data_IF_852341437698
#
_entry.id   IF_852341437698
#
_cell.length_a   1.000
_cell.length_b   1.000
_cell.length_c   1.000
_cell.angle_alpha   90.00
_cell.angle_beta   90.00
_cell.angle_gamma   90.00
#
_symmetry.space_group_name_H-M   'P 1'
#
loop_
_entity.id
_entity.type
_entity.pdbx_description
1 polymer ?
#
# COMPACT_ATOMS: atom_id res chain seq x y z
N UNK A 1 8.39 19.87 -16.53
CA UNK A 1 7.82 18.68 -16.55
C UNK A 1 8.83 17.72 -16.58
N UNK A 2 8.79 16.31 -15.38
CA UNK A 2 9.73 15.53 -15.43
C UNK A 2 9.66 14.91 -16.26
N UNK A 3 10.71 14.59 -17.09
CA UNK A 3 11.20 13.68 -18.51
C UNK A 3 11.95 12.80 -17.91
N UNK A 4 11.33 11.63 -17.76
CA UNK A 4 12.42 10.36 -17.01
C UNK A 4 11.45 9.00 -16.69
N UNK A 5 12.24 7.85 -17.22
CA UNK A 5 11.17 6.38 -16.54
C UNK A 5 11.04 6.21 -15.23
N UNK A 6 10.21 5.79 -14.64
CA UNK A 6 9.25 5.54 -13.05
C UNK A 6 9.92 4.20 -12.71
N UNK A 7 10.61 3.86 -11.70
CA UNK A 7 10.94 2.18 -11.01
C UNK A 7 10.43 2.72 -10.02
N UNK A 8 9.45 2.80 -10.10
CA UNK A 8 8.20 2.93 -8.47
C UNK A 8 8.44 1.46 -8.13
N UNK A 9 8.03 0.25 -8.60
CA UNK A 9 8.50 -0.89 -7.60
C UNK A 9 9.54 -1.34 -6.53
N UNK A 10 10.87 -0.91 -7.56
CA UNK A 10 12.28 -0.60 -7.25
C UNK A 10 12.16 0.39 -5.70
N UNK A 11 11.95 1.32 -6.23
CA UNK A 11 12.03 2.48 -4.32
C UNK A 11 10.79 2.06 -3.89
N UNK A 12 9.86 1.30 -3.74
CA UNK A 12 9.11 0.55 -2.90
C UNK A 12 9.88 -0.73 -2.07
N UNK A 13 10.73 -1.03 -2.89
CA UNK A 13 11.96 -2.34 -1.90
C UNK A 13 13.05 -1.32 -1.30
N UNK A 14 13.22 -0.68 -1.75
CA UNK A 14 14.46 0.73 -1.12
C UNK A 14 13.96 1.05 0.00
N UNK A 15 12.49 1.69 -0.11
CA UNK A 15 12.38 2.44 1.12
C UNK A 15 11.70 1.40 2.19
N UNK A 16 11.17 0.30 1.96
CA UNK A 16 10.87 -1.05 2.38
C UNK A 16 12.26 -1.28 3.38
N UNK A 17 12.75 -1.86 2.97
CA UNK A 17 14.53 -1.98 3.27
C UNK A 17 14.49 -1.06 4.44
N UNK A 18 14.70 0.42 3.83
CA UNK A 18 15.55 1.81 5.13
C UNK A 18 14.73 1.25 5.90
N UNK A 19 13.19 0.98 6.13
CA UNK A 19 12.50 1.23 7.33
C UNK A 19 12.41 -0.09 8.34
N UNK A 20 12.92 -1.28 7.63
CA UNK A 20 13.01 -2.14 8.32
C UNK A 20 13.68 -2.43 9.54
N UNK A 21 14.74 -1.67 10.03
CA UNK A 21 15.26 -1.64 11.01
C UNK A 21 14.80 -0.26 11.70
N UNK A 22 13.83 0.37 11.90
CA UNK A 22 13.24 1.64 12.32
C UNK A 22 12.20 1.07 13.17
N UNK A 23 12.34 1.67 14.50
CA UNK A 23 11.28 1.18 15.59
C UNK A 23 10.36 2.12 14.93
N UNK A 24 9.19 1.36 16.12
CA UNK A 24 7.94 2.17 15.91
C UNK A 24 6.68 1.51 14.77
N UNK A 25 5.88 2.16 14.13
CA UNK A 25 5.11 2.00 13.51
C UNK A 25 5.64 2.50 11.91
N UNK A 26 5.39 1.41 10.50
CA UNK A 26 6.32 1.81 9.20
C UNK A 26 5.63 1.83 8.62
N UNK A 27 5.12 3.05 8.13
CA UNK A 27 4.33 3.73 6.89
C UNK A 27 4.84 4.71 5.91
N UNK A 28 4.73 3.97 4.74
CA UNK A 28 4.74 4.53 3.49
C UNK A 28 3.61 4.98 3.00
N UNK A 29 3.51 6.25 2.44
CA UNK A 29 2.87 6.81 1.82
C UNK A 29 3.15 7.14 -0.27
N UNK A 30 2.35 6.11 -0.58
CA UNK A 30 3.04 6.80 -2.69
C UNK A 30 1.74 7.34 -2.81
N UNK A 31 2.36 8.62 -3.37
CA UNK A 31 2.01 9.50 -4.40
C UNK A 31 2.28 9.52 -5.59
N UNK A 32 1.02 9.06 -6.75
CA UNK A 32 1.62 8.35 -7.49
C UNK A 32 0.63 8.00 -8.83
N UNK A 33 0.67 8.53 -10.26
CA UNK A 33 -0.30 7.60 -11.06
C UNK A 33 0.17 6.26 -10.62
N UNK A 34 0.90 5.15 -10.31
CA UNK A 34 1.02 4.13 -10.19
C UNK A 34 1.61 3.23 -11.45
N UNK A 35 1.90 3.93 -12.42
CA UNK A 35 2.42 3.22 -13.38
C UNK A 35 4.41 3.08 -12.98
N UNK A 36 4.66 2.19 -13.69
CA UNK A 36 6.32 1.57 -13.44
C UNK A 36 6.92 1.11 -14.62
N UNK A 37 7.65 1.78 -15.02
CA UNK A 37 8.26 1.72 -16.32
C UNK A 37 9.87 1.69 -16.67
N UNK A 38 10.64 1.51 -15.25
CA UNK A 38 11.96 1.15 -15.02
C UNK A 38 12.49 0.42 -14.21
N UNK A 39 11.37 -0.21 -13.49
CA UNK A 39 11.90 -1.17 -12.83
C UNK A 39 12.84 -2.04 -13.12
N UNK A 40 13.17 -3.14 -12.46
CA UNK A 40 14.28 -4.26 -12.59
C UNK A 40 12.80 -5.42 -13.17
N UNK A 41 13.21 -5.86 -14.09
CA UNK A 41 12.11 -7.38 -14.43
C UNK A 41 11.80 -8.11 -13.83
N UNK A 42 12.82 -8.18 -12.54
CA UNK A 42 12.44 -9.20 -11.69
C UNK A 42 11.63 -8.72 -10.26
N UNK A 43 12.02 -7.43 -10.31
CA UNK A 43 10.96 -6.59 -9.54
C UNK A 43 9.49 -7.06 -9.63
N UNK A 44 8.88 -8.34 -9.30
CA UNK A 44 7.49 -8.20 -9.38
C UNK A 44 6.90 -7.58 -8.07
N UNK A 45 5.53 -7.47 -8.82
CA UNK A 45 4.52 -7.03 -7.39
C UNK A 45 4.51 -7.92 -6.24
N UNK A 46 4.66 -9.07 -6.30
CA UNK A 46 5.16 -10.05 -5.01
C UNK A 46 6.22 -10.27 -4.30
N UNK A 47 7.45 -9.68 -4.92
CA UNK A 47 8.50 -9.54 -3.82
C UNK A 47 8.48 -8.12 -3.61
N UNK A 48 7.68 -7.15 -4.03
CA UNK A 48 7.32 -6.00 -3.50
C UNK A 48 6.43 -6.05 -1.81
N UNK A 49 5.56 -7.30 -2.50
CA UNK A 49 4.77 -7.46 -1.34
C UNK A 49 5.04 -7.94 -0.09
N UNK A 50 6.29 -9.22 -0.53
CA UNK A 50 6.94 -9.59 0.50
C UNK A 50 7.85 -8.81 1.31
N UNK A 51 8.54 -7.83 0.33
CA UNK A 51 9.74 -6.97 1.41
C UNK A 51 9.19 -6.02 1.96
N UNK A 52 7.43 -5.34 1.62
CA UNK A 52 6.75 -4.42 3.11
C UNK A 52 6.08 -5.27 4.00
N UNK A 53 5.87 -6.56 3.83
CA UNK A 53 5.50 -7.99 4.77
C UNK A 53 5.98 -8.01 5.77
N UNK A 54 7.08 -8.20 5.59
CA UNK A 54 8.55 -8.73 6.29
C UNK A 54 9.33 -7.62 7.11
N UNK A 55 9.31 -6.19 6.20
CA UNK A 55 9.73 -4.87 7.02
C UNK A 55 8.58 -4.63 7.91
N UNK A 56 7.11 -5.15 8.00
CA UNK A 56 6.06 -4.40 8.35
C UNK A 56 5.66 -2.85 8.30
N UNK A 57 5.74 -3.20 6.91
CA UNK A 57 4.98 -1.73 6.31
C UNK A 57 3.58 -1.51 5.78
N UNK A 58 3.06 -0.76 6.67
CA UNK A 58 1.47 -0.62 5.69
C UNK A 58 1.73 0.79 4.98
N UNK A 59 1.37 0.42 3.54
CA UNK A 59 1.13 1.27 2.20
C UNK A 59 -0.40 1.80 2.40
N UNK A 60 -0.36 3.41 2.88
CA UNK A 60 -1.57 4.12 1.38
C UNK A 60 -0.94 4.59 0.64
N UNK A 61 -1.84 5.31 -0.87
CA UNK A 61 -1.83 5.28 -2.09
C UNK A 61 -2.48 6.72 -2.35
N UNK A 62 -1.85 7.62 -2.67
CA UNK A 62 -2.70 8.48 -3.11
C UNK A 62 -2.27 8.78 -5.06
N UNK A 63 -3.59 8.46 -5.37
CA UNK A 63 -3.45 7.92 -7.08
C UNK A 63 -3.54 9.91 -7.93
N UNK A 64 -2.28 10.11 -8.50
CA UNK A 64 -2.48 11.58 -8.73
C UNK A 64 -2.90 11.61 -10.26
N UNK A 65 -3.28 10.54 -11.07
CA UNK A 65 -3.42 10.59 -12.55
C UNK A 65 -4.88 11.05 -12.88
N UNK A 66 -5.75 11.03 -11.84
CA UNK A 66 -7.44 12.20 -12.21
C UNK A 66 -7.28 13.17 -11.71
N UNK A 67 -6.41 13.42 -10.53
CA UNK A 67 -6.10 14.89 -10.56
C UNK A 67 -5.03 15.97 -11.13
N UNK A 68 -4.08 15.76 -11.80
CA UNK A 68 -3.13 15.85 -13.03
C UNK A 68 -4.21 15.99 -14.09
N UNK A 69 -5.08 14.80 -14.60
CA UNK A 69 -6.21 15.16 -15.51
C UNK A 69 -7.11 16.31 -15.44
N UNK A 70 -7.72 16.47 -14.59
CA UNK A 70 -9.06 17.02 -13.99
C UNK A 70 -7.87 18.58 -14.08
N UNK A 71 -6.87 19.05 -13.43
CA UNK A 71 -6.05 20.64 -13.40
C UNK A 71 -5.67 20.75 -14.80
N UNK A 72 -5.73 19.65 -15.95
CA UNK A 72 -5.35 19.81 -17.35
C UNK A 72 -6.82 20.52 -17.89
N UNK A 73 -7.41 19.42 -17.52
CA UNK A 73 -8.47 19.43 -18.90
C UNK A 73 -10.19 20.05 -18.08
N UNK A 74 -10.23 20.39 -16.79
CA UNK A 74 -11.18 20.34 -16.14
C UNK A 74 -12.17 19.71 -16.19
N UNK A 75 -12.37 18.61 -16.67
CA UNK A 75 -12.83 17.68 -17.11
C UNK A 75 -12.95 16.52 -16.05
N UNK A 76 -13.94 15.91 -14.98
CA UNK A 76 -13.59 14.99 -14.55
C UNK A 76 -14.28 13.30 -15.36
N UNK A 77 -12.89 12.63 -15.47
CA UNK A 77 -12.77 11.35 -15.80
C UNK A 77 -11.76 11.66 -16.63
N UNK A 78 -10.94 10.37 -17.53
CA UNK A 78 -10.23 10.08 -18.35
C UNK A 78 -10.11 8.71 -19.37
N UNK A 79 -9.62 8.27 -20.12
CA UNK A 79 -9.72 7.27 -21.04
C UNK A 79 -8.75 6.30 -20.32
N UNK A 80 -9.42 5.22 -19.35
CA UNK A 80 -8.56 4.13 -18.81
C UNK A 80 -8.07 3.45 -19.74
N UNK A 81 -6.88 3.50 -19.66
CA UNK A 81 -6.24 1.86 -21.05
C UNK A 81 -5.62 0.96 -20.18
N UNK A 82 -5.21 -0.09 -20.66
CA UNK A 82 -4.16 -1.26 -19.76
C UNK A 82 -3.57 -0.76 -19.08
N UNK A 83 -2.49 -0.11 -19.15
CA UNK A 83 -1.41 0.33 -18.79
C UNK A 83 -2.44 1.00 -17.27
N UNK A 84 -3.06 1.97 -17.42
CA UNK A 84 -3.65 2.72 -16.21
C UNK A 84 -4.00 1.30 -15.12
N UNK A 85 -5.02 0.77 -15.59
CA UNK A 85 -5.99 -0.63 -15.18
C UNK A 85 -4.81 -1.16 -14.10
N UNK A 86 -4.09 -1.95 -14.99
CA UNK A 86 -2.48 -2.90 -14.67
C UNK A 86 -1.87 -2.04 -13.24
N UNK A 87 -1.80 -0.20 -13.20
CA UNK A 87 -1.67 0.23 -12.09
C UNK A 87 -1.89 0.75 -11.18
N UNK A 88 -3.36 0.76 -11.73
CA UNK A 88 -4.42 0.86 -10.15
C UNK A 88 -4.51 -0.65 -9.33
N UNK A 89 -4.03 -1.90 -10.65
CA UNK A 89 -4.52 -2.58 -9.57
C UNK A 89 -3.14 -3.50 -8.69
N UNK A 90 -2.21 -3.43 -8.94
CA UNK A 90 -1.07 -3.10 -8.23
C UNK A 90 -0.86 -2.22 -6.89
N UNK A 91 -1.34 -0.94 -7.14
CA UNK A 91 -1.60 -0.43 -6.01
C UNK A 91 -2.77 -0.75 -4.95
N UNK A 92 -3.83 -1.32 -5.54
CA UNK A 92 -5.37 -1.43 -4.46
C UNK A 92 -4.56 -2.47 -3.74
N UNK A 93 -3.76 -3.64 -4.82
CA UNK A 93 -3.08 -4.82 -4.20
C UNK A 93 -2.25 -4.69 -2.81
N UNK A 94 -1.53 -3.90 -2.92
CA UNK A 94 -0.23 -3.32 -2.32
C UNK A 94 -0.82 -2.77 -0.82
N UNK A 95 -1.65 -1.94 -1.15
CA UNK A 95 -2.22 -1.70 -0.05
C UNK A 95 -3.31 -2.40 0.74
N UNK A 96 -4.18 -3.39 -0.04
CA UNK A 96 -5.00 -4.37 0.84
C UNK A 96 -3.99 -5.25 1.12
N UNK A 97 -2.99 -5.81 1.00
CA UNK A 97 -2.32 -6.67 1.73
C UNK A 97 -1.30 -6.34 2.57
N UNK A 98 -0.93 -4.81 2.82
CA UNK A 98 -0.51 -4.60 3.97
C UNK A 98 -1.34 -3.76 4.96
N UNK A 99 -2.69 -3.74 4.61
CA UNK A 99 -3.46 -3.42 5.47
C UNK A 99 -4.01 -1.50 5.80
N UNK A 100 -3.35 -0.94 4.09
CA UNK A 100 -3.47 0.34 4.10
C UNK A 100 -4.88 0.91 3.50
N UNK A 101 -4.50 1.77 2.57
CA UNK A 101 -5.90 2.30 1.50
C UNK A 101 -5.48 3.03 0.70
N UNK A 102 -6.20 3.04 -0.49
CA UNK A 102 -5.93 3.63 -1.95
C UNK A 102 -6.97 4.67 -2.03
N UNK A 103 -6.43 6.27 -2.26
CA UNK A 103 -7.32 7.24 -2.08
C UNK A 103 -6.96 7.75 -3.56
N UNK A 104 -8.03 8.35 -4.55
CA UNK A 104 -8.11 8.85 -5.97
C UNK A 104 -9.00 10.07 -6.11
N UNK A 105 -8.16 11.38 -5.43
CA UNK A 105 -8.99 12.41 -5.32
C UNK A 105 -8.27 13.27 -7.04
N UNK A 106 -9.49 13.79 -7.36
CA UNK A 106 -9.78 14.39 -8.54
C UNK A 106 -9.22 16.05 -8.37
N UNK A 107 -9.30 16.86 -7.34
CA UNK A 107 -9.49 17.85 -7.30
C UNK A 107 -8.91 18.41 -5.62
N UNK A 108 -8.08 19.43 -5.22
CA UNK A 108 -7.65 19.80 -4.40
C UNK A 108 -8.19 19.75 -2.52
N UNK A 109 -9.85 19.70 -2.92
CA UNK A 109 -10.20 19.63 -1.59
C UNK A 109 -10.56 18.14 -1.42
N UNK A 110 -10.40 16.76 -2.75
CA UNK A 110 -10.07 15.62 -2.43
C UNK A 110 -9.34 15.36 -1.90
N UNK A 111 -8.05 15.92 -2.19
CA UNK A 111 -6.64 15.62 -1.97
C UNK A 111 -6.19 16.15 -0.36
N UNK A 112 -7.40 16.66 -0.01
CA UNK A 112 -6.56 17.61 1.26
C UNK A 112 -7.56 16.19 2.59
N UNK A 113 -8.68 15.89 1.73
CA UNK A 113 -9.25 15.20 2.66
C UNK A 113 -8.51 13.99 2.62
N UNK A 114 -7.90 13.24 1.51
CA UNK A 114 -7.14 12.13 1.67
C UNK A 114 -6.59 12.09 2.17
N UNK A 115 -5.01 13.02 2.60
CA UNK A 115 -4.40 13.24 3.45
C UNK A 115 -5.10 13.49 4.90
N UNK A 116 -6.26 14.09 5.11
CA UNK A 116 -6.70 14.16 6.43
C UNK A 116 -7.18 12.68 6.78
N UNK A 117 -7.31 11.95 6.06
CA UNK A 117 -8.52 10.72 6.29
C UNK A 117 -6.96 9.67 6.76
N UNK A 118 -5.40 9.57 5.85
CA UNK A 118 -4.53 8.89 6.23
C UNK A 118 -3.95 9.32 7.61
N UNK A 119 -4.41 10.22 8.09
CA UNK A 119 -3.91 10.84 9.24
C UNK A 119 -4.52 10.63 10.45
N UNK A 120 -5.58 10.59 10.09
CA UNK A 120 -6.82 9.93 10.87
C UNK A 120 -6.93 8.57 11.43
N UNK A 121 -6.60 7.82 10.31
CA UNK A 121 -6.52 6.21 10.55
C UNK A 121 -5.74 5.88 11.26
N UNK A 122 -3.79 6.82 10.97
CA UNK A 122 -2.72 6.80 11.60
C UNK A 122 -2.93 6.61 13.31
N UNK A 123 -3.87 7.77 13.45
CA UNK A 123 -3.93 8.61 14.72
C UNK A 123 -4.84 7.66 15.63
N UNK A 124 -5.51 6.77 15.06
CA UNK A 124 -6.75 5.96 15.70
C UNK A 124 -7.09 4.19 15.18
N UNK A 125 -5.43 4.05 14.58
CA UNK A 125 -4.88 2.33 15.18
C UNK A 125 -5.19 2.07 16.31
N UNK A 126 -5.69 0.48 16.56
CA UNK A 126 -5.64 -0.53 17.51
C UNK A 126 -4.44 -1.39 16.75
N UNK A 127 -3.37 -1.22 18.08
CA UNK A 127 -1.75 -2.40 17.97
C UNK A 127 -2.69 -3.87 18.54
N UNK A 128 -2.65 -4.68 17.76
CA UNK A 128 -3.32 -6.05 18.02
C UNK A 128 -2.15 -7.31 18.04
N UNK A 129 -1.23 -7.29 19.62
CA UNK A 129 -0.42 -8.85 19.61
C UNK A 129 -0.71 -10.34 20.21
N UNK A 130 -0.49 -10.93 19.31
CA UNK A 130 -0.80 -12.54 19.46
C UNK A 130 0.78 -13.27 19.55
N UNK A 131 0.40 -14.39 20.65
CA UNK A 131 1.65 -15.37 20.61
C UNK A 131 1.18 -16.42 18.90
N UNK A 132 1.95 -16.96 18.30
CA UNK A 132 1.40 -18.16 17.53
C UNK A 132 1.69 -18.75 17.78
N UNK A 133 1.12 -20.62 17.47
CA UNK A 133 1.10 -21.46 17.63
C UNK A 133 2.25 -22.17 16.65
N UNK A 134 3.56 -22.09 17.37
CA UNK A 134 4.54 -22.22 16.35
C UNK A 134 5.16 -24.08 16.67
N UNK A 135 4.65 -24.52 16.38
CA UNK A 135 4.63 -25.71 16.38
C UNK A 135 4.69 -27.22 15.52
N UNK A 136 4.64 -26.30 14.29
CA UNK A 136 4.05 -26.91 12.61
C UNK A 136 4.59 -25.88 11.72
N UNK A 137 5.60 -24.12 11.94
CA UNK A 137 6.00 -23.59 10.79
C UNK A 137 7.23 -23.45 11.14
N UNK A 138 7.52 -23.50 9.60
CA UNK A 138 9.07 -22.97 9.01
C UNK A 138 9.18 -21.74 8.74
N UNK A 139 10.41 -21.49 8.81
CA UNK A 139 10.96 -19.88 8.83
C UNK A 139 11.12 -20.03 7.39
N UNK A 140 10.36 -18.84 7.43
CA UNK A 140 10.33 -18.14 6.00
C UNK A 140 8.39 -18.73 5.20
N UNK A 141 7.66 -19.49 6.22
CA UNK A 141 6.30 -19.67 5.69
C UNK A 141 5.46 -18.77 5.49
N UNK A 142 4.24 -18.52 5.46
CA UNK A 142 3.51 -17.16 5.06
C UNK A 142 2.40 -17.27 6.18
N UNK A 143 1.52 -16.65 6.60
CA UNK A 143 0.64 -17.13 7.63
C UNK A 143 -0.69 -16.21 7.29
N UNK A 144 -1.63 -16.25 7.12
CA UNK A 144 -2.54 -15.63 6.96
C UNK A 144 -2.85 -14.97 8.05
N UNK A 145 -3.81 -13.70 8.52
CA UNK A 145 -4.02 -13.19 9.31
C UNK A 145 -5.47 -12.69 8.93
N UNK A 146 -6.85 -14.02 9.49
CA UNK A 146 -8.37 -13.21 9.42
C UNK A 146 -8.66 -12.36 10.97
N UNK A 147 -8.71 -11.09 10.80
CA UNK A 147 -9.36 -10.49 12.31
C UNK A 147 -11.04 -10.22 11.85
N UNK A 148 -11.88 -10.70 12.99
CA UNK A 148 -13.24 -10.44 13.24
C UNK A 148 -13.66 -9.47 14.44
N UNK A 149 -14.75 -8.61 14.05
CA UNK A 149 -14.78 -7.79 15.76
C UNK A 149 -16.69 -8.80 15.91
N UNK A 150 -16.50 -9.35 16.82
CA UNK A 150 -17.89 -9.89 17.44
C UNK A 150 -18.51 -8.72 17.62
N UNK A 151 -20.22 -9.09 17.75
CA UNK A 151 -21.35 -8.16 17.67
C UNK A 151 -21.88 -7.10 17.17
N UNK A 152 -20.86 -6.58 16.32
CA UNK A 152 -20.86 -5.30 15.15
C UNK A 152 -20.99 -5.93 14.07
N UNK A 153 -22.10 -5.31 13.09
CA UNK A 153 -22.09 -6.11 11.54
C UNK A 153 -21.40 -4.57 11.03
N UNK A 154 -21.55 -4.70 9.38
CA UNK A 154 -21.10 -3.36 8.68
C UNK A 154 -19.74 -2.64 8.95
N UNK A 155 -18.93 -3.35 9.74
CA UNK A 155 -17.45 -2.66 9.80
C UNK A 155 -16.31 -2.84 8.55
N UNK A 156 -15.98 -2.06 8.13
CA UNK A 156 -14.62 -2.48 7.70
C UNK A 156 -13.48 -2.47 8.63
N UNK A 157 -12.69 -3.13 8.12
CA UNK A 157 -11.74 -4.08 9.11
C UNK A 157 -10.57 -3.69 7.92
N UNK A 158 -9.23 -3.02 8.26
CA UNK A 158 -8.30 -2.89 7.54
C UNK A 158 -6.90 -3.33 8.71
N UNK A 159 -6.26 -4.95 7.98
CA UNK A 159 -5.00 -5.23 8.73
C UNK A 159 -4.43 -6.01 7.57
N UNK A 160 -2.73 -5.95 8.06
CA UNK A 160 -2.06 -7.11 6.39
C UNK A 160 -2.94 -8.34 6.56
N UNK A 161 -2.67 -8.87 5.40
CA UNK A 161 -3.39 -10.20 5.46
C UNK A 161 -2.28 -11.43 6.01
N UNK A 162 -1.13 -10.67 6.39
CA UNK A 162 -0.54 -12.06 6.38
C UNK A 162 1.21 -11.56 6.97
N UNK A 163 2.06 -12.46 7.67
CA UNK A 163 3.25 -12.47 7.69
C UNK A 163 4.25 -13.65 7.88
N UNK A 164 5.53 -12.99 7.05
CA UNK A 164 6.42 -14.44 7.02
C UNK A 164 6.70 -14.91 8.37
N UNK A 165 6.56 -16.02 8.66
CA UNK A 165 7.36 -16.84 9.77
C UNK A 165 9.18 -16.05 9.74
N UNK A 166 9.66 -15.90 11.00
CA UNK A 166 11.35 -15.89 11.21
C UNK A 166 11.72 -14.71 10.21
N UNK A 167 10.69 -13.76 9.92
CA UNK A 167 11.46 -12.18 9.42
C UNK A 167 11.64 -11.34 10.04
N UNK A 168 12.61 -11.22 10.94
CA UNK A 168 13.41 -10.57 11.56
C UNK A 168 14.29 -9.50 10.85
#
# INVERSE_FOLDING_TARGET
EPKGATALLDGIIEVAEYLKGSEGRRVVVIVSDGEDTYSDIKTTLEVVTKALQVANCQVYVVKTKEFENYKRTGLRGGNANIRALTAERRMLELAEQTGGAVYSPIDEDEMNAAYAQISADLSQQYVLSYYPDDEADKRGDFRNITLAVKGRQNMTIRTRKGYYVGGK
#
